data_IF_137780754049
#
_entry.id   IF_137780754049
#
_cell.length_a   1.000
_cell.length_b   1.000
_cell.length_c   1.000
_cell.angle_alpha   90.00
_cell.angle_beta   90.00
_cell.angle_gamma   90.00
#
_symmetry.space_group_name_H-M   'P 1'
#
loop_
_entity.id
_entity.type
_entity.pdbx_description
1 polymer ?
#
# COMPACT_ATOMS: atom_id res chain seq x y z
N UNK A 1 15.78 15.85 20.26
CA UNK A 1 15.46 15.67 18.87
C UNK A 1 15.79 14.48 17.92
N UNK A 2 15.20 13.46 18.06
CA UNK A 2 15.25 12.17 17.31
C UNK A 2 16.15 12.44 15.89
N UNK A 3 16.72 11.36 15.90
CA UNK A 3 17.74 11.34 14.73
C UNK A 3 16.77 10.98 13.42
N UNK A 4 16.76 11.71 12.76
CA UNK A 4 15.39 11.60 10.84
C UNK A 4 16.23 10.36 10.58
N UNK A 5 15.59 9.38 9.91
CA UNK A 5 16.15 7.84 9.64
C UNK A 5 17.12 8.36 8.08
N UNK A 6 17.97 7.55 7.74
CA UNK A 6 18.87 7.83 6.83
C UNK A 6 18.51 7.60 5.39
N UNK A 7 17.41 6.69 5.47
CA UNK A 7 16.36 6.56 4.47
C UNK A 7 15.85 8.21 3.37
N UNK A 8 15.60 8.53 4.23
CA UNK A 8 14.86 9.81 4.49
C UNK A 8 15.60 11.00 3.63
N UNK A 9 17.22 10.64 4.19
CA UNK A 9 17.95 12.13 4.14
C UNK A 9 19.07 11.36 2.99
N UNK A 10 18.69 10.10 2.85
CA UNK A 10 19.65 10.18 1.36
C UNK A 10 18.51 10.19 -0.07
N UNK A 11 19.81 11.16 -0.96
CA UNK A 11 19.08 11.59 -2.26
C UNK A 11 18.62 10.37 -2.86
N UNK A 12 17.61 10.17 -3.30
CA UNK A 12 17.32 8.96 -4.15
C UNK A 12 16.14 9.49 -4.94
N UNK A 13 15.92 8.99 -5.89
CA UNK A 13 14.86 9.23 -6.95
C UNK A 13 13.26 9.30 -6.60
N UNK A 14 12.40 9.92 -6.76
CA UNK A 14 10.99 9.31 -5.99
C UNK A 14 10.66 8.07 -6.18
N UNK A 15 9.70 7.57 -5.55
CA UNK A 15 9.75 6.04 -5.30
C UNK A 15 10.56 4.94 -5.50
N UNK A 16 11.74 5.56 -5.13
CA UNK A 16 12.94 4.63 -5.43
C UNK A 16 12.99 3.24 -4.30
N UNK A 17 12.65 4.19 -2.85
CA UNK A 17 12.37 3.65 -1.82
C UNK A 17 10.84 3.72 -1.26
N UNK A 18 10.34 2.38 -1.35
CA UNK A 18 8.61 2.93 -1.21
C UNK A 18 8.50 1.37 -0.33
N UNK A 19 7.76 2.30 1.21
CA UNK A 19 6.68 1.69 1.68
C UNK A 19 5.48 0.92 1.01
N UNK A 20 5.02 -0.40 1.40
CA UNK A 20 3.91 -0.83 1.15
C UNK A 20 2.96 -1.30 2.50
N UNK A 21 1.63 -0.46 2.26
CA UNK A 21 0.27 -0.96 3.02
C UNK A 21 -0.66 -1.12 2.44
N UNK A 22 -1.86 -1.79 3.25
CA UNK A 22 -3.22 -1.66 2.86
C UNK A 22 -3.77 -1.24 3.98
N UNK A 23 -5.08 -0.47 2.80
CA UNK A 23 -6.19 0.03 3.74
C UNK A 23 -6.98 -0.93 3.67
N UNK A 24 -7.87 -0.71 4.22
CA UNK A 24 -8.87 -1.97 4.91
C UNK A 24 -10.12 -2.05 3.74
N UNK A 25 -11.18 -2.82 3.75
CA UNK A 25 -12.04 -3.23 3.09
C UNK A 25 -13.01 -1.92 2.92
N UNK A 26 -12.68 -1.16 1.71
CA UNK A 26 -14.15 -0.50 1.01
C UNK A 26 -14.93 -1.29 0.34
N UNK A 27 -16.07 -0.76 0.77
CA UNK A 27 -17.28 -1.81 -0.07
C UNK A 27 -17.32 -1.46 -1.50
N UNK A 28 -17.55 -1.54 -2.52
CA UNK A 28 -17.68 -1.34 -3.89
C UNK A 28 -18.96 -2.09 -4.60
N UNK A 29 -19.16 -1.22 -5.77
CA UNK A 29 -20.09 -2.01 -6.40
C UNK A 29 -19.78 -2.61 -7.89
N UNK A 30 -20.42 -3.35 -8.07
CA UNK A 30 -20.29 -3.82 -9.19
C UNK A 30 -21.02 -3.59 -11.07
N UNK A 31 -21.89 -2.48 -10.03
CA UNK A 31 -22.96 -2.44 -11.70
C UNK A 31 -24.04 -0.89 -10.52
N UNK A 32 -24.23 0.27 -11.33
CA UNK A 32 -25.21 0.87 -11.08
C UNK A 32 -26.09 0.68 -10.73
N UNK A 33 -26.57 -0.28 -9.87
CA UNK A 33 -27.99 -0.79 -9.37
C UNK A 33 -27.82 -0.33 -8.24
N UNK A 34 -29.17 -0.13 -7.76
CA UNK A 34 -29.64 0.10 -6.15
C UNK A 34 -29.56 -1.01 -4.73
N UNK A 35 -29.43 -2.01 -5.96
CA UNK A 35 -29.30 -3.20 -5.55
C UNK A 35 -28.62 -4.35 -5.77
N UNK A 36 -26.99 -3.80 -6.24
CA UNK A 36 -26.13 -4.12 -6.65
C UNK A 36 -25.47 -5.41 -5.47
N UNK A 37 -24.94 -6.50 -6.00
CA UNK A 37 -23.40 -7.25 -5.46
C UNK A 37 -22.80 -6.37 -4.67
N UNK A 38 -22.23 -5.94 -3.25
CA UNK A 38 -21.15 -5.08 -2.78
C UNK A 38 -20.47 -6.17 -2.53
N UNK A 39 -18.88 -5.86 -3.12
CA UNK A 39 -17.71 -6.68 -2.66
C UNK A 39 -16.64 -5.44 -2.02
N UNK A 40 -15.96 -6.43 -1.43
CA UNK A 40 -14.81 -6.14 -0.34
C UNK A 40 -13.57 -5.14 -1.14
N UNK A 41 -13.84 -4.60 -1.73
CA UNK A 41 -11.78 -4.01 -2.18
C UNK A 41 -11.02 -3.16 -1.11
N UNK A 42 -9.32 -3.36 -1.51
CA UNK A 42 -8.68 -3.01 -0.80
C UNK A 42 -7.99 -2.07 -1.53
N UNK A 43 -7.41 -1.01 -0.72
CA UNK A 43 -6.86 -0.13 -1.32
C UNK A 43 -5.18 -0.60 -0.81
N UNK A 44 -4.37 -0.67 -2.06
CA UNK A 44 -2.98 -0.74 -1.75
C UNK A 44 -2.26 0.27 -1.90
N UNK A 45 -1.31 0.82 -0.93
CA UNK A 45 -0.85 2.34 -1.03
C UNK A 45 0.54 2.40 -0.75
N UNK A 46 1.35 2.60 -1.71
CA UNK A 46 2.45 2.88 -1.92
C UNK A 46 2.92 4.36 -1.74
N UNK A 47 3.64 4.52 -0.62
CA UNK A 47 4.50 5.72 -0.07
C UNK A 47 6.15 5.77 -0.30
N UNK A 48 6.51 6.89 -1.01
CA UNK A 48 7.70 7.12 -1.09
C UNK A 48 8.56 7.38 -0.02
N UNK A 49 9.89 7.13 0.26
CA UNK A 49 10.20 7.18 1.37
C UNK A 49 11.30 8.83 1.79
N UNK A 50 11.80 8.87 0.37
CA UNK A 50 12.65 10.11 0.14
C UNK A 50 11.55 11.71 -0.21
N UNK A 51 10.40 11.44 -0.62
CA UNK A 51 9.19 12.64 -1.66
C UNK A 51 8.17 12.09 0.12
N UNK A 52 7.65 11.19 0.09
CA UNK A 52 6.09 11.02 0.89
C UNK A 52 5.24 11.00 0.28
N UNK A 53 5.26 11.13 -0.92
CA UNK A 53 4.13 11.07 -1.63
C UNK A 53 3.63 9.20 -1.49
N UNK A 54 2.22 9.33 -1.77
CA UNK A 54 1.41 8.48 -1.57
C UNK A 54 0.98 7.77 -3.16
N UNK A 55 1.09 6.83 -3.48
CA UNK A 55 0.48 6.71 -4.58
C UNK A 55 -0.31 5.27 -4.29
N UNK A 56 -1.56 5.28 -5.21
CA UNK A 56 -3.09 4.39 -4.61
C UNK A 56 -3.48 3.63 -5.33
N UNK A 57 -3.51 2.32 -5.00
CA UNK A 57 -4.06 1.36 -6.22
C UNK A 57 -4.97 0.32 -5.85
N UNK A 58 -6.56 0.13 -6.15
CA UNK A 58 -7.22 -0.68 -5.78
C UNK A 58 -7.05 -1.62 -6.55
N UNK A 59 -7.90 -2.95 -5.64
CA UNK A 59 -7.19 -4.24 -5.50
C UNK A 59 -8.64 -4.78 -4.91
N UNK A 60 -9.13 -5.82 -5.82
CA UNK A 60 -10.32 -6.89 -5.57
C UNK A 60 -9.86 -7.64 -4.19
N UNK A 61 -8.72 -8.05 -3.85
CA UNK A 61 -8.51 -9.02 -2.95
C UNK A 61 -7.50 -8.93 -2.68
N UNK A 62 -6.88 -9.34 -0.89
CA UNK A 62 -5.66 -9.73 -0.94
C UNK A 62 -5.19 -11.03 -1.31
N UNK A 63 -4.88 -11.07 -2.36
CA UNK A 63 -4.43 -12.00 -2.96
C UNK A 63 -3.25 -11.88 -3.69
N UNK A 64 -2.23 -12.64 -4.12
CA UNK A 64 -1.03 -12.85 -4.64
C UNK A 64 -0.87 -12.03 -6.09
N UNK A 65 -1.93 -12.60 -7.06
CA UNK A 65 -2.11 -11.99 -8.38
C UNK A 65 -2.80 -10.71 -8.51
N UNK A 66 -3.36 -10.12 -7.56
CA UNK A 66 -3.70 -8.95 -6.97
C UNK A 66 -3.06 -7.83 -6.76
N UNK A 67 -2.55 -8.46 -5.84
CA UNK A 67 -0.98 -7.55 -5.36
C UNK A 67 0.24 -7.37 -6.24
N UNK A 68 0.09 -8.64 -7.17
CA UNK A 68 1.53 -8.31 -8.25
C UNK A 68 1.15 -7.23 -9.19
N UNK A 69 -0.59 -7.64 -9.83
CA UNK A 69 -0.91 -6.70 -10.55
C UNK A 69 -1.33 -5.17 -10.13
N UNK A 70 -1.60 -4.82 -8.91
CA UNK A 70 -0.94 -3.40 -8.55
C UNK A 70 0.14 -2.90 -8.49
N UNK A 71 1.11 -3.90 -7.90
CA UNK A 71 2.75 -3.54 -8.40
C UNK A 71 3.29 -3.10 -9.68
N UNK A 72 2.64 -4.42 -10.64
CA UNK A 72 3.23 -3.65 -11.88
C UNK A 72 2.43 -2.51 -12.03
N UNK A 73 1.73 -2.36 -11.94
CA UNK A 73 0.77 -0.88 -12.04
C UNK A 73 1.26 0.10 -11.74
N UNK A 74 2.02 0.38 -10.46
CA UNK A 74 2.73 1.35 -9.79
C UNK A 74 4.33 1.39 -10.76
N UNK A 75 4.76 0.42 -10.78
CA UNK A 75 5.96 0.24 -12.05
C UNK A 75 5.71 1.01 -13.06
N UNK A 76 4.80 0.58 -13.78
CA UNK A 76 4.21 1.05 -14.64
C UNK A 76 4.26 3.01 -15.10
N UNK A 77 3.59 3.55 -14.05
CA UNK A 77 3.05 4.49 -13.42
C UNK A 77 3.77 5.50 -12.99
N UNK A 78 5.00 4.71 -11.76
CA UNK A 78 5.75 5.86 -11.12
C UNK A 78 7.35 5.11 -11.43
N UNK A 79 7.66 4.25 -12.43
CA UNK A 79 8.54 3.48 -12.38
C UNK A 79 9.40 2.73 -10.95
N UNK A 80 10.81 2.11 -11.57
CA UNK A 80 10.90 0.71 -10.83
C UNK A 80 11.78 1.12 -9.49
N UNK A 81 11.30 0.98 -8.26
CA UNK A 81 11.56 0.91 -7.22
C UNK A 81 12.90 0.05 -6.95
N UNK A 82 13.75 0.44 -6.49
CA UNK A 82 15.35 -0.22 -5.62
C UNK A 82 14.81 -0.82 -4.54
N UNK A 83 13.92 -0.60 -3.55
CA UNK A 83 13.94 -0.99 -2.33
C UNK A 83 12.35 -0.81 -1.95
N UNK A 84 11.64 -1.83 -1.93
CA UNK A 84 10.32 -2.65 -1.05
C UNK A 84 10.25 -2.61 0.56
N UNK A 85 9.82 -1.20 1.30
CA UNK A 85 10.26 -1.57 2.63
C UNK A 85 8.10 -2.31 2.96
N UNK A 86 8.74 -3.13 3.87
CA UNK A 86 7.34 -3.23 4.62
C UNK A 86 7.57 -3.41 6.56
N UNK A 87 6.34 -2.78 7.32
CA UNK A 87 6.36 -2.39 8.39
C UNK A 87 6.41 -3.86 9.43
N UNK A 88 6.94 -4.13 10.06
CA UNK A 88 6.66 -5.55 11.23
C UNK A 88 5.74 -4.61 12.22
N UNK A 89 4.51 -3.63 12.58
CA UNK A 89 4.10 -3.23 13.36
C UNK A 89 3.57 -4.43 14.43
N UNK A 90 3.89 -5.25 14.95
CA UNK A 90 3.05 -6.26 15.86
C UNK A 90 2.15 -5.38 16.75
N UNK A 91 2.22 -4.67 16.93
CA UNK A 91 1.32 -3.71 18.17
C UNK A 91 0.29 -3.25 17.86
N UNK A 92 -0.47 -3.16 16.27
CA UNK A 92 -1.64 -2.82 15.78
C UNK A 92 -2.97 -4.03 16.21
N UNK A 93 -3.19 -3.95 16.96
CA UNK A 93 -4.43 -4.92 17.04
C UNK A 93 -5.66 -4.77 15.96
N UNK A 94 -5.82 -3.71 15.65
CA UNK A 94 -6.61 -3.56 14.09
C UNK A 94 -6.09 -3.64 12.72
N UNK A 95 -4.34 -4.05 12.80
CA UNK A 95 -3.66 -3.80 11.50
C UNK A 95 -3.18 -5.03 11.35
N UNK A 96 -3.21 -5.98 12.60
CA UNK A 96 -2.46 -7.27 12.32
C UNK A 96 -3.16 -8.11 11.28
N UNK A 97 -4.35 -8.23 11.28
CA UNK A 97 -4.71 -9.33 9.85
C UNK A 97 -4.04 -8.56 8.58
N UNK A 98 -4.38 -7.57 8.65
CA UNK A 98 -3.78 -6.84 7.05
C UNK A 98 -2.38 -7.12 7.20
N UNK A 99 -1.33 -6.94 7.72
CA UNK A 99 0.01 -6.82 7.99
C UNK A 99 -0.02 -8.79 8.11
N UNK A 100 -0.11 -9.36 8.48
CA UNK A 100 -0.15 -10.72 8.50
C UNK A 100 -0.21 -11.54 7.35
N UNK A 101 -1.37 -10.91 6.73
CA UNK A 101 -1.49 -11.76 4.88
C UNK A 101 -0.74 -10.86 4.20
N UNK A 102 -0.33 -9.81 4.49
CA UNK A 102 0.96 -9.04 3.84
C UNK A 102 2.22 -9.62 3.63
N UNK A 103 2.60 -10.31 4.94
CA UNK A 103 3.62 -11.11 5.35
C UNK A 103 3.19 -12.31 4.47
N UNK A 104 2.10 -13.06 4.66
CA UNK A 104 1.73 -14.62 3.84
C UNK A 104 1.95 -13.78 2.28
N UNK A 105 1.88 -12.94 1.90
CA UNK A 105 1.52 -12.32 0.17
C UNK A 105 3.19 -12.96 -0.48
N UNK A 106 3.62 -11.92 0.42
CA UNK A 106 5.30 -11.53 -0.25
C UNK A 106 6.20 -12.99 0.44
N UNK A 107 6.01 -13.41 0.97
CA UNK A 107 6.41 -14.61 1.78
C UNK A 107 6.36 -15.66 0.40
N UNK A 108 5.14 -15.65 -0.40
CA UNK A 108 4.92 -16.35 -1.62
C UNK A 108 5.92 -16.53 -2.52
N UNK A 109 6.44 -17.96 -3.14
CA UNK A 109 7.11 -17.95 -4.42
C UNK A 109 7.35 -17.55 -5.35
N UNK A 110 6.16 -16.80 -6.03
CA UNK A 110 5.23 -15.91 -6.96
C UNK A 110 5.91 -14.65 -7.13
N UNK A 111 5.69 -14.56 -5.54
CA UNK A 111 6.07 -12.70 -5.26
C UNK A 111 7.76 -12.82 -5.61
N UNK A 112 8.40 -13.58 -4.68
CA UNK A 112 9.74 -13.55 -4.35
C UNK A 112 11.01 -13.62 -5.52
N UNK A 113 10.12 -14.45 -6.82
CA UNK A 113 10.71 -14.63 -8.01
C UNK A 113 10.16 -13.37 -8.80
N UNK A 114 9.41 -12.80 -8.58
CA UNK A 114 9.15 -11.48 -9.45
C UNK A 114 9.78 -10.20 -9.09
N UNK A 115 10.43 -10.58 -8.03
CA UNK A 115 11.27 -9.22 -6.99
C UNK A 115 12.21 -9.58 -7.73
N UNK A 116 13.06 -10.72 -7.12
CA UNK A 116 14.15 -10.94 -7.64
C UNK A 116 14.71 -11.31 -9.23
N UNK A 117 13.77 -11.78 -10.05
CA UNK A 117 14.11 -11.33 -11.56
C UNK A 117 14.14 -9.62 -11.90
N UNK A 118 13.50 -8.67 -11.18
CA UNK A 118 13.31 -7.69 -11.60
C UNK A 118 14.39 -7.06 -10.45
N UNK A 119 15.24 -7.27 -9.58
CA UNK A 119 16.34 -6.76 -8.45
C UNK A 119 15.80 -5.64 -7.40
N UNK A 120 14.58 -6.41 -7.45
CA UNK A 120 13.98 -5.07 -6.36
C UNK A 120 14.38 -6.14 -5.00
N UNK A 121 15.19 -4.85 -4.16
CA UNK A 121 15.07 -5.60 -2.50
C UNK A 121 13.80 -4.91 -1.99
N UNK A 122 14.11 -6.23 -1.13
CA UNK A 122 12.80 -6.52 0.40
C UNK A 122 13.21 -6.33 1.24
N UNK A 123 12.78 -5.59 1.99
CA UNK A 123 13.25 -5.41 3.50
C UNK A 123 11.94 -4.99 4.62
N UNK A 124 11.64 -5.79 5.41
CA UNK A 124 11.77 -5.37 6.54
C UNK A 124 11.96 -4.53 7.44
N UNK A 125 11.25 -3.38 7.72
CA UNK A 125 11.34 -2.79 8.89
C UNK A 125 11.63 -3.71 9.81
N UNK A 126 12.65 -3.09 11.04
CA UNK A 126 12.45 -3.80 12.51
C UNK A 126 11.39 -2.86 13.09
N UNK A 127 10.85 -3.74 13.74
CA UNK A 127 10.11 -3.30 15.13
C UNK A 127 10.58 -2.35 15.97
N UNK A 128 10.30 -1.38 16.45
CA UNK A 128 10.79 -0.39 16.71
C UNK A 128 11.50 0.50 15.96
N UNK A 129 11.59 1.07 14.86
CA UNK A 129 11.66 2.70 14.16
C UNK A 129 10.91 3.86 14.21
N UNK A 130 11.03 4.43 15.23
CA UNK A 130 9.46 5.13 15.58
C UNK A 130 9.45 6.41 14.38
N UNK A 131 11.04 7.21 13.86
CA UNK A 131 11.20 7.43 13.36
C UNK A 131 10.57 7.65 11.51
N UNK A 132 10.69 6.20 11.01
CA UNK A 132 9.72 5.53 10.38
C UNK A 132 8.32 5.25 10.28
N UNK A 133 8.34 4.52 11.46
CA UNK A 133 6.94 4.49 12.09
C UNK A 133 5.77 5.49 11.68
N UNK A 134 6.06 6.95 12.33
CA UNK A 134 5.18 7.59 12.79
C UNK A 134 5.00 8.41 11.17
N UNK A 135 5.87 8.74 10.75
CA UNK A 135 5.94 9.51 9.59
C UNK A 135 4.91 8.93 8.51
N UNK A 136 4.87 7.21 8.24
CA UNK A 136 4.47 6.48 7.42
C UNK A 136 2.97 6.58 7.91
N UNK A 137 2.79 6.34 9.14
CA UNK A 137 1.31 6.21 9.72
C UNK A 137 0.18 7.30 9.79
N UNK A 138 1.41 8.19 9.65
CA UNK A 138 0.51 10.02 9.87
C UNK A 138 0.07 10.14 7.88
N UNK A 139 0.55 9.80 7.03
CA UNK A 139 0.35 9.62 5.53
C UNK A 139 -0.85 8.28 5.47
N UNK A 140 -0.50 7.44 5.71
CA UNK A 140 -1.43 6.62 5.82
C UNK A 140 -3.10 6.91 5.99
N UNK A 141 -2.73 7.21 7.25
CA UNK A 141 -4.05 7.74 8.31
C UNK A 141 -4.20 9.02 7.76
N UNK A 142 -4.44 9.99 6.91
CA UNK A 142 -4.41 10.68 5.92
C UNK A 142 -5.04 10.38 4.71
N UNK A 143 -3.92 10.00 3.77
CA UNK A 143 -4.99 8.99 3.31
C UNK A 143 -6.01 8.58 3.01
N UNK A 144 -5.92 7.71 3.93
CA UNK A 144 -7.37 6.64 4.71
C UNK A 144 -8.37 7.74 4.98
N UNK A 145 -8.24 8.64 5.64
CA UNK A 145 -9.15 10.27 6.21
C UNK A 145 -9.63 10.41 4.86
N UNK A 146 -9.19 11.23 3.74
CA UNK A 146 -8.91 11.75 2.86
C UNK A 146 -10.54 11.27 1.91
N UNK A 147 -9.73 9.93 1.78
CA UNK A 147 -11.04 8.40 0.57
C UNK A 147 -11.88 8.42 1.13
N UNK A 148 -12.27 8.30 2.90
CA UNK A 148 -13.33 8.38 3.17
C UNK A 148 -13.93 9.54 3.49
N UNK A 149 -13.73 10.72 3.03
CA UNK A 149 -14.15 11.87 3.47
C UNK A 149 -14.98 12.16 2.07
N UNK A 150 -13.66 11.71 1.16
CA UNK A 150 -14.42 12.58 -0.37
C UNK A 150 -15.05 11.40 -1.19
N UNK A 151 -15.41 10.33 -0.60
CA UNK A 151 -16.12 9.26 -0.98
C UNK A 151 -17.74 9.73 -0.73
N UNK A 152 -17.91 10.31 0.85
CA UNK A 152 -19.18 10.86 1.62
C UNK A 152 -19.92 9.44 1.87
N UNK A 153 -19.43 8.29 2.03
CA UNK A 153 -20.70 7.26 2.17
C UNK A 153 -21.21 6.72 1.26
N UNK A 154 -21.10 7.44 -0.36
CA UNK A 154 -21.12 6.67 -1.82
C UNK A 154 -20.95 5.66 -1.74
N UNK A 155 -21.19 4.75 -2.71
CA UNK A 155 -20.69 3.11 -2.52
C UNK A 155 -20.90 3.31 -4.36
N UNK A 156 -18.93 3.85 -4.63
CA UNK A 156 -18.93 3.99 -5.83
C UNK A 156 -19.01 2.42 -6.92
N UNK A 157 -18.43 2.47 -7.73
CA UNK A 157 -18.28 1.03 -8.84
C UNK A 157 -16.36 1.03 -8.58
N UNK A 158 -16.33 -0.05 -9.17
CA UNK A 158 -14.90 -0.70 -8.88
C UNK A 158 -14.33 0.49 -9.80
N UNK A 159 -14.52 0.53 -11.43
CA UNK A 159 -14.30 1.42 -12.13
C UNK A 159 -13.76 2.84 -11.63
N UNK A 160 -15.26 3.37 -10.97
CA UNK A 160 -15.52 4.70 -10.68
C UNK A 160 -14.12 5.16 -9.49
N UNK A 161 -14.62 4.26 -8.82
CA UNK A 161 -12.98 4.78 -7.85
C UNK A 161 -11.93 4.03 -8.33
N UNK A 162 -11.68 3.31 -8.97
CA UNK A 162 -9.99 3.18 -9.68
C UNK A 162 -9.48 4.15 -10.36
N UNK A 163 -10.32 4.92 -11.05
CA UNK A 163 -10.69 6.26 -11.87
C UNK A 163 -10.31 7.26 -10.62
N UNK A 164 -10.60 7.35 -9.69
CA UNK A 164 -11.30 8.48 -8.44
C UNK A 164 -9.37 8.60 -7.97
N UNK A 165 -8.85 7.26 -7.76
CA UNK A 165 -7.60 6.75 -6.93
C UNK A 165 -6.40 7.20 -8.22
#
# INVERSE_FOLDING_TARGET
MGDLPAICITKARPFDRVGVDFAGPLMTKCQHIRKATQFKSNICLFICAATRAVHLELVSSLSTEAFLAALRLFIAQRGHPSEILLDNSSNFIGSANHLKQLFKLVRQPQVQDFLTVRNIHWKFVPPYAPNFGGVWESSIKLAKRHLLKTCKGHLLMFEELSTLL
#
